data_IF_185787636107
#
_entry.id   IF_185787636107
#
_cell.length_a   1.000
_cell.length_b   1.000
_cell.length_c   1.000
_cell.angle_alpha   90.00
_cell.angle_beta   90.00
_cell.angle_gamma   90.00
#
_symmetry.space_group_name_H-M   'P 1'
#
loop_
_entity.id
_entity.type
_entity.pdbx_description
1 polymer ?
#
# COMPACT_ATOMS: atom_id res chain seq x y z
N UNK A 1 33.12 -44.28 68.91
CA UNK A 1 31.68 -44.86 68.42
C UNK A 1 30.09 -43.65 68.00
N UNK A 2 30.83 -42.73 69.40
CA UNK A 2 29.51 -41.96 69.51
C UNK A 2 29.70 -40.39 69.05
N UNK A 3 30.88 -40.16 68.45
CA UNK A 3 31.36 -38.59 68.08
C UNK A 3 31.51 -39.14 66.72
N UNK A 4 31.76 -40.20 66.12
CA UNK A 4 31.58 -40.43 64.43
C UNK A 4 30.21 -39.96 63.98
N UNK A 5 29.10 -40.89 64.86
CA UNK A 5 27.67 -40.84 64.61
C UNK A 5 27.08 -39.40 64.27
N UNK A 6 27.91 -38.70 65.85
CA UNK A 6 27.44 -37.03 65.68
C UNK A 6 27.96 -36.27 64.30
N UNK A 7 28.73 -36.66 64.01
CA UNK A 7 29.82 -35.72 62.70
C UNK A 7 28.51 -36.16 61.53
N UNK A 8 28.53 -37.47 61.36
CA UNK A 8 27.32 -37.63 59.79
C UNK A 8 26.22 -36.95 60.53
N UNK A 9 25.56 -37.10 61.09
CA UNK A 9 24.25 -36.13 61.28
C UNK A 9 24.41 -35.00 61.28
N UNK A 10 25.56 -34.39 61.77
CA UNK A 10 25.73 -32.78 61.62
C UNK A 10 25.94 -33.03 60.07
N UNK A 11 27.00 -33.81 58.93
CA UNK A 11 26.94 -33.35 57.84
C UNK A 11 25.60 -34.01 56.98
N UNK A 12 24.95 -34.71 57.78
CA UNK A 12 23.67 -34.92 57.34
C UNK A 12 22.41 -34.01 56.90
N UNK A 13 22.76 -33.15 58.19
CA UNK A 13 21.79 -32.20 58.25
C UNK A 13 22.46 -30.92 57.23
N UNK A 14 23.38 -30.83 56.88
CA UNK A 14 23.69 -29.43 56.25
C UNK A 14 23.69 -30.01 54.88
N UNK A 15 23.45 -31.36 54.00
CA UNK A 15 23.37 -31.78 52.81
C UNK A 15 21.64 -31.45 52.24
N UNK A 16 20.20 -30.91 53.81
CA UNK A 16 19.33 -31.00 53.38
C UNK A 16 19.01 -29.39 53.20
N UNK A 17 20.09 -28.61 53.63
CA UNK A 17 19.75 -27.27 53.04
C UNK A 17 20.05 -26.61 51.54
N UNK A 18 19.66 -27.21 50.94
CA UNK A 18 19.42 -26.82 49.33
C UNK A 18 18.96 -25.99 49.42
N UNK A 19 19.07 -24.71 48.44
CA UNK A 19 18.59 -23.42 48.34
C UNK A 19 16.74 -23.58 48.14
N UNK A 20 16.22 -23.19 48.61
CA UNK A 20 14.64 -23.01 48.39
C UNK A 20 14.63 -21.68 47.79
N UNK A 21 15.46 -21.74 46.65
CA UNK A 21 15.08 -20.47 45.23
C UNK A 21 13.82 -21.04 44.58
N UNK A 22 12.88 -21.37 45.31
CA UNK A 22 11.32 -21.10 44.23
C UNK A 22 11.30 -20.18 44.49
N UNK A 23 11.99 -19.22 43.56
CA UNK A 23 11.03 -18.52 42.38
C UNK A 23 9.65 -19.05 41.86
N UNK A 24 8.68 -18.61 42.50
CA UNK A 24 7.72 -18.79 42.20
C UNK A 24 7.33 -18.10 40.64
N UNK A 25 7.53 -18.76 39.76
CA UNK A 25 7.17 -18.55 38.74
C UNK A 25 5.76 -17.85 38.66
N UNK A 26 5.80 -16.22 38.79
CA UNK A 26 4.63 -15.25 38.67
C UNK A 26 3.88 -15.28 37.02
N UNK A 27 3.40 -15.58 36.83
CA UNK A 27 2.71 -15.64 35.42
C UNK A 27 2.42 -14.45 35.63
N UNK A 28 3.27 -13.73 35.02
CA UNK A 28 3.03 -11.94 34.97
C UNK A 28 2.85 -12.25 33.17
N UNK A 29 1.96 -12.01 33.27
CA UNK A 29 1.56 -11.36 31.20
C UNK A 29 2.46 -9.98 31.13
N UNK A 30 2.64 -9.83 30.65
CA UNK A 30 3.58 -8.62 29.91
C UNK A 30 2.94 -7.93 28.93
N UNK A 31 1.72 -6.58 29.30
CA UNK A 31 1.40 -6.22 28.03
C UNK A 31 1.59 -5.02 27.11
N UNK A 32 2.68 -5.20 28.14
CA UNK A 32 4.15 -3.66 26.92
C UNK A 32 3.98 -3.95 25.65
N UNK A 33 4.08 -3.36 24.38
CA UNK A 33 4.25 -3.63 23.00
C UNK A 33 5.55 -3.26 22.79
N UNK A 34 6.33 -3.90 22.30
CA UNK A 34 7.96 -3.65 21.83
C UNK A 34 7.61 -2.59 20.83
N UNK A 35 6.68 -2.28 20.22
CA UNK A 35 6.60 -1.27 19.13
C UNK A 35 6.14 0.12 19.94
N UNK A 36 6.36 0.37 21.05
CA UNK A 36 6.38 1.73 22.02
C UNK A 36 7.36 2.65 21.80
N UNK A 37 7.03 3.40 21.50
CA UNK A 37 8.27 4.40 21.41
C UNK A 37 8.34 5.51 22.29
N UNK A 38 9.74 5.36 23.48
CA UNK A 38 9.49 6.38 24.68
C UNK A 38 10.34 7.61 24.56
N UNK A 39 9.97 8.40 25.33
CA UNK A 39 10.70 9.58 25.08
C UNK A 39 12.10 9.51 26.04
N UNK A 40 13.09 10.52 25.39
CA UNK A 40 14.48 10.60 25.45
C UNK A 40 14.86 11.86 25.48
N UNK A 41 16.14 11.80 26.05
CA UNK A 41 16.89 13.13 25.61
C UNK A 41 18.00 13.43 24.57
N UNK A 42 18.09 12.15 23.82
CA UNK A 42 18.64 12.21 22.07
C UNK A 42 17.66 13.04 21.42
N UNK A 43 17.85 13.65 20.79
CA UNK A 43 17.04 14.43 19.70
C UNK A 43 16.12 13.83 18.50
N UNK A 44 16.70 12.65 17.88
CA UNK A 44 16.42 11.96 16.91
C UNK A 44 15.56 11.04 17.49
N UNK A 45 15.35 10.58 18.94
CA UNK A 45 14.92 9.37 19.50
C UNK A 45 13.26 10.13 20.48
N UNK A 46 13.89 11.48 20.52
CA UNK A 46 12.42 12.58 20.96
C UNK A 46 11.80 12.91 19.63
N UNK A 47 12.28 13.41 18.64
CA UNK A 47 11.23 13.32 17.50
C UNK A 47 10.65 12.15 16.72
N UNK A 48 10.90 10.82 16.99
CA UNK A 48 10.81 10.11 16.76
C UNK A 48 9.21 9.29 17.89
N UNK A 49 9.55 9.41 18.99
CA UNK A 49 8.41 9.42 20.22
C UNK A 49 7.60 10.57 20.36
N UNK A 50 7.97 11.65 19.57
CA UNK A 50 6.66 12.82 19.14
C UNK A 50 5.61 12.60 17.64
N UNK A 51 6.21 12.02 17.02
CA UNK A 51 5.50 11.16 15.75
C UNK A 51 4.68 10.17 16.28
N UNK A 52 5.13 9.10 17.12
CA UNK A 52 4.45 7.98 17.68
C UNK A 52 3.42 8.88 18.43
N UNK A 53 3.94 9.65 19.43
CA UNK A 53 2.65 10.31 20.11
C UNK A 53 1.52 10.90 19.18
N UNK A 54 1.66 11.68 18.38
CA UNK A 54 0.93 12.50 17.47
C UNK A 54 -0.03 11.81 16.78
N UNK A 55 0.82 10.62 16.13
CA UNK A 55 0.46 9.75 15.10
C UNK A 55 -0.22 8.32 14.86
N UNK A 56 0.35 7.74 16.40
CA UNK A 56 0.23 6.40 16.51
C UNK A 56 0.89 5.42 15.79
N UNK A 57 2.23 5.64 15.01
CA UNK A 57 2.71 5.27 14.32
C UNK A 57 4.32 5.06 15.10
N UNK A 58 5.25 3.93 15.23
CA UNK A 58 6.03 3.56 15.37
C UNK A 58 7.28 3.35 14.00
N UNK A 59 8.13 4.66 14.25
CA UNK A 59 9.31 4.59 13.13
C UNK A 59 10.91 4.15 14.07
N UNK A 60 11.17 3.09 12.91
CA UNK A 60 12.37 2.83 13.30
C UNK A 60 13.43 3.19 12.05
N UNK A 61 15.27 2.97 12.44
CA UNK A 61 16.09 3.05 11.50
C UNK A 61 16.70 1.69 11.03
N UNK A 62 16.62 0.80 11.79
CA UNK A 62 17.46 -0.74 11.96
C UNK A 62 15.90 -1.44 12.06
N UNK A 63 16.23 -2.99 11.31
CA UNK A 63 15.09 -3.96 11.93
C UNK A 63 15.22 -4.20 13.62
N UNK A 64 15.92 -3.93 14.16
CA UNK A 64 15.34 -4.13 16.07
C UNK A 64 14.87 -3.31 16.18
N UNK A 65 13.54 -4.03 16.72
CA UNK A 65 12.40 -3.48 17.41
C UNK A 65 12.49 -3.63 19.05
N UNK A 66 13.04 -4.10 19.43
CA UNK A 66 13.22 -4.24 20.63
C UNK A 66 14.50 -5.46 21.38
N UNK A 67 15.14 -4.91 22.62
CA UNK A 67 16.01 -6.26 22.95
C UNK A 67 15.69 -6.27 24.42
N UNK A 68 15.45 -7.16 25.06
CA UNK A 68 15.07 -7.80 26.75
C UNK A 68 16.41 -9.00 27.03
N UNK A 69 17.32 -8.68 28.10
CA UNK A 69 17.70 -9.47 28.58
C UNK A 69 17.14 -10.49 29.28
N UNK A 70 17.41 -11.75 28.92
CA UNK A 70 17.08 -13.18 29.15
C UNK A 70 17.38 -13.98 30.57
N UNK A 71 19.01 -13.86 30.47
CA UNK A 71 19.88 -14.47 31.55
C UNK A 71 21.29 -14.70 31.01
N UNK A 72 22.17 -15.44 31.73
CA UNK A 72 23.48 -15.65 31.58
C UNK A 72 23.48 -16.93 30.74
N UNK A 73 24.86 -16.97 30.06
CA UNK A 73 24.97 -18.10 29.74
C UNK A 73 26.03 -18.62 30.72
N UNK A 74 26.29 -20.10 30.23
CA UNK A 74 27.12 -20.80 31.11
C UNK A 74 28.41 -20.23 31.59
N UNK A 75 29.24 -19.14 30.25
CA UNK A 75 30.40 -18.62 30.96
C UNK A 75 29.86 -17.34 31.75
N UNK A 76 28.79 -17.06 31.75
CA UNK A 76 28.36 -15.71 32.60
C UNK A 76 28.47 -14.80 31.62
N UNK A 77 27.93 -14.82 30.27
CA UNK A 77 27.66 -13.74 29.24
C UNK A 77 26.70 -13.38 28.93
N UNK A 78 25.76 -11.88 29.23
CA UNK A 78 24.43 -12.01 29.28
C UNK A 78 23.26 -12.32 27.58
N UNK A 79 22.65 -13.13 27.63
CA UNK A 79 21.73 -13.56 26.68
C UNK A 79 20.71 -12.42 26.18
N UNK A 80 20.52 -11.93 25.70
CA UNK A 80 19.03 -10.77 24.92
C UNK A 80 18.55 -12.06 24.02
N UNK A 81 17.18 -11.47 23.83
CA UNK A 81 16.14 -11.72 22.92
C UNK A 81 15.78 -10.61 22.45
N UNK A 82 16.23 -10.87 20.87
CA UNK A 82 15.63 -9.33 19.76
C UNK A 82 14.07 -9.76 19.22
N UNK A 83 13.08 -8.61 19.00
CA UNK A 83 12.45 -8.59 18.42
C UNK A 83 12.83 -7.98 17.22
N UNK A 84 12.70 -8.31 15.83
CA UNK A 84 13.14 -7.44 14.56
C UNK A 84 11.55 -7.55 13.60
N UNK A 85 11.96 -6.66 12.73
CA UNK A 85 10.60 -6.41 11.87
C UNK A 85 11.33 -7.39 11.21
N UNK A 86 10.26 -8.47 10.75
CA UNK A 86 10.68 -9.68 9.89
C UNK A 86 9.35 -9.35 8.33
N UNK A 87 9.73 -9.16 6.86
CA UNK A 87 9.39 -8.76 5.92
C UNK A 87 8.65 -10.17 5.19
N UNK A 88 9.36 -11.52 5.89
CA UNK A 88 9.06 -12.16 5.28
C UNK A 88 7.36 -13.01 6.08
N UNK A 89 7.22 -12.26 6.85
CA UNK A 89 5.79 -13.09 7.87
C UNK A 89 4.51 -12.32 7.53
N UNK A 90 3.86 -13.34 6.75
CA UNK A 90 2.52 -12.92 5.87
C UNK A 90 1.62 -14.19 7.10
N UNK A 91 0.46 -13.36 7.18
CA UNK A 91 -0.41 -14.93 7.48
C UNK A 91 -1.05 -16.10 6.97
N UNK A 92 -0.67 -15.99 5.60
CA UNK A 92 -1.39 -16.96 5.05
C UNK A 92 -0.12 -17.91 4.01
N UNK A 93 0.85 -17.31 4.16
CA UNK A 93 1.89 -17.58 3.37
C UNK A 93 3.19 -17.34 3.88
N UNK A 94 4.20 -18.41 3.91
CA UNK A 94 5.65 -17.92 4.14
C UNK A 94 6.33 -17.84 2.41
N UNK A 95 6.66 -16.60 2.19
CA UNK A 95 7.60 -16.91 0.84
C UNK A 95 8.72 -18.07 1.41
N UNK A 96 8.52 -19.01 0.54
CA UNK A 96 9.46 -20.23 1.11
C UNK A 96 10.80 -20.25 0.86
N UNK A 97 11.18 -18.97 1.68
CA UNK A 97 12.53 -18.78 1.70
C UNK A 97 13.16 -18.43 0.34
N UNK A 98 12.37 -18.04 -0.23
CA UNK A 98 12.72 -17.33 -2.16
C UNK A 98 12.57 -15.98 -2.42
N UNK A 99 12.51 -15.11 -1.09
CA UNK A 99 12.55 -13.86 -0.93
C UNK A 99 13.93 -13.57 0.04
N UNK A 100 14.62 -12.57 -0.17
CA UNK A 100 15.65 -12.24 0.88
C UNK A 100 15.59 -10.64 0.86
N UNK A 101 15.57 -9.77 1.63
CA UNK A 101 15.57 -8.49 2.40
C UNK A 101 17.23 -7.96 2.61
N UNK A 102 17.81 -7.10 2.12
CA UNK A 102 19.17 -6.86 2.24
C UNK A 102 18.60 -5.40 2.81
N UNK A 103 19.21 -4.57 4.07
CA UNK A 103 19.13 -3.17 4.31
C UNK A 103 20.07 -2.32 4.40
N UNK A 104 20.30 -1.13 3.88
CA UNK A 104 21.76 -0.22 4.07
C UNK A 104 20.74 1.49 4.78
N UNK A 105 20.87 0.75 6.37
CA UNK A 105 20.90 1.51 7.30
C UNK A 105 21.17 3.35 7.08
N UNK A 106 20.07 4.14 7.72
CA UNK A 106 20.62 5.44 8.12
C UNK A 106 20.74 5.73 9.44
N UNK A 107 22.16 6.19 9.59
CA UNK A 107 23.37 5.95 10.33
C UNK A 107 23.70 7.35 11.01
N UNK A 108 23.35 8.79 10.41
CA UNK A 108 23.57 9.82 11.10
C UNK A 108 22.35 10.37 11.53
N UNK A 109 22.49 11.56 12.59
CA UNK A 109 21.46 12.38 12.99
C UNK A 109 20.87 13.31 11.48
N UNK A 110 21.82 13.57 10.56
CA UNK A 110 21.24 14.54 9.38
C UNK A 110 20.09 13.83 8.72
N UNK A 111 20.59 12.42 8.27
CA UNK A 111 20.10 11.43 7.31
C UNK A 111 18.83 10.93 8.14
N UNK A 112 18.56 10.43 8.98
CA UNK A 112 17.91 10.35 10.12
C UNK A 112 16.28 11.68 10.27
N UNK A 113 16.99 12.90 10.73
CA UNK A 113 16.00 13.88 10.17
C UNK A 113 15.42 14.00 8.89
N UNK A 114 15.75 13.96 8.27
CA UNK A 114 15.66 14.24 6.83
C UNK A 114 14.48 13.20 6.69
N UNK A 115 15.02 11.84 7.38
CA UNK A 115 13.56 10.80 6.81
C UNK A 115 12.15 10.49 7.99
N UNK A 116 12.52 11.78 9.09
CA UNK A 116 11.58 12.17 9.90
C UNK A 116 10.49 12.95 9.28
N UNK A 117 11.28 14.04 8.37
CA UNK A 117 10.44 14.75 7.98
C UNK A 117 9.71 14.44 6.63
N UNK A 118 10.23 13.50 5.73
CA UNK A 118 9.12 12.19 4.95
C UNK A 118 8.20 11.74 5.87
N UNK A 119 8.32 11.32 7.43
CA UNK A 119 7.06 10.62 7.97
C UNK A 119 6.03 11.42 8.38
N UNK A 120 6.41 12.62 8.89
CA UNK A 120 5.29 13.57 9.35
C UNK A 120 4.99 14.41 7.84
N UNK A 121 5.50 14.45 6.88
CA UNK A 121 4.51 14.78 5.34
C UNK A 121 3.99 13.63 5.15
N UNK A 122 4.02 12.13 5.24
CA UNK A 122 3.43 10.92 4.51
C UNK A 122 1.92 10.93 5.71
N UNK A 123 2.16 11.50 7.59
CA UNK A 123 1.62 10.52 8.23
C UNK A 123 0.61 12.00 8.22
N UNK A 124 0.74 13.24 7.97
CA UNK A 124 -0.16 14.15 8.01
C UNK A 124 -0.89 14.23 7.02
N UNK A 125 -1.00 13.52 6.05
CA UNK A 125 -1.95 12.93 4.82
C UNK A 125 -2.34 11.73 4.78
N UNK A 126 -1.90 10.60 5.78
CA UNK A 126 -2.67 9.14 5.86
C UNK A 126 -3.68 9.61 7.22
N UNK A 127 -4.76 9.36 7.03
CA UNK A 127 -5.42 9.44 8.14
C UNK A 127 -6.35 8.26 8.57
N UNK A 128 -6.72 7.87 9.38
CA UNK A 128 -7.71 6.34 9.80
C UNK A 128 -6.68 5.44 9.50
N UNK A 129 -7.59 4.27 8.66
CA UNK A 129 -7.49 3.52 8.52
C UNK A 129 -5.75 3.26 7.42
N UNK A 130 -5.34 4.17 6.76
CA UNK A 130 -3.98 4.19 5.73
C UNK A 130 -3.02 4.30 6.71
N UNK A 131 -2.82 5.10 7.93
CA UNK A 131 -1.47 4.29 8.54
C UNK A 131 -0.81 3.29 8.78
N UNK A 132 0.07 2.86 8.55
CA UNK A 132 0.75 2.07 8.49
C UNK A 132 1.07 1.51 10.14
N UNK A 133 1.06 0.31 10.51
CA UNK A 133 1.22 -0.16 12.10
C UNK A 133 2.47 0.60 12.36
N UNK A 134 3.62 0.32 11.76
CA UNK A 134 5.28 0.99 11.96
C UNK A 134 5.88 1.49 10.58
N UNK A 135 6.58 1.97 10.61
CA UNK A 135 7.27 2.88 9.41
C UNK A 135 8.93 2.19 9.58
N UNK A 136 9.58 1.48 8.37
CA UNK A 136 11.28 1.23 8.81
C UNK A 136 12.12 2.44 7.75
N UNK A 137 12.58 3.15 7.92
CA UNK A 137 13.28 3.83 7.27
C UNK A 137 14.58 3.41 7.19
N UNK A 138 15.20 3.22 5.81
CA UNK A 138 16.24 3.13 5.18
C UNK A 138 17.71 3.96 4.28
N UNK A 139 18.40 3.85 4.09
CA UNK A 139 19.25 4.56 2.64
C UNK A 139 18.69 3.65 1.33
N UNK A 140 18.76 2.45 1.78
CA UNK A 140 18.29 1.31 0.80
C UNK A 140 17.48 0.09 1.26
N UNK A 141 16.99 -0.04 0.29
CA UNK A 141 16.18 -2.14 0.44
C UNK A 141 16.92 -2.27 -0.75
N UNK A 142 17.51 -3.99 -0.90
CA UNK A 142 17.59 -4.66 -1.57
C UNK A 142 16.37 -5.90 -1.42
N UNK A 143 15.76 -6.14 -2.31
CA UNK A 143 14.55 -7.35 -2.56
C UNK A 143 15.19 -8.24 -3.60
N UNK A 144 15.77 -9.90 -2.94
CA UNK A 144 16.37 -10.77 -3.78
C UNK A 144 15.61 -11.72 -4.27
N UNK A 145 15.06 -11.64 -5.52
CA UNK A 145 14.49 -12.79 -5.68
C UNK A 145 15.28 -14.58 -5.67
N UNK A 146 15.53 -15.33 -4.96
CA UNK A 146 16.48 -16.37 -4.92
C UNK A 146 16.00 -17.45 -5.67
N UNK A 147 15.05 -17.53 -6.56
CA UNK A 147 14.58 -18.56 -7.27
C UNK A 147 14.57 -18.22 -9.04
N UNK A 148 14.73 -16.73 -9.10
CA UNK A 148 15.03 -15.86 -10.21
C UNK A 148 16.08 -15.52 -10.35
N UNK A 149 17.13 -15.35 -9.30
CA UNK A 149 18.60 -14.80 -9.22
C UNK A 149 18.64 -13.47 -9.28
N UNK A 150 17.09 -12.55 -8.84
CA UNK A 150 17.13 -11.52 -9.70
C UNK A 150 17.07 -10.08 -8.30
N UNK A 151 16.84 -9.40 -8.60
CA UNK A 151 17.14 -8.48 -7.48
C UNK A 151 16.66 -6.81 -8.05
N UNK A 152 15.71 -6.31 -7.03
CA UNK A 152 15.23 -4.72 -6.98
C UNK A 152 15.19 -3.97 -6.07
N UNK A 153 15.72 -3.11 -6.15
CA UNK A 153 15.28 -1.58 -5.19
C UNK A 153 14.49 -0.67 -5.40
N UNK A 154 13.25 -0.99 -4.42
CA UNK A 154 12.06 -0.19 -4.61
C UNK A 154 12.67 0.96 -3.77
N UNK A 155 11.93 2.23 -3.83
CA UNK A 155 11.64 3.10 -3.11
C UNK A 155 10.97 3.04 -1.84
N UNK A 156 9.84 2.28 -1.84
CA UNK A 156 8.93 1.75 -0.65
C UNK A 156 8.64 -0.05 -0.73
N UNK A 157 8.25 -0.49 0.17
CA UNK A 157 7.28 -1.38 0.24
C UNK A 157 6.48 -1.44 1.39
N UNK A 158 5.22 -1.62 0.65
CA UNK A 158 3.99 -1.87 1.58
C UNK A 158 3.68 -3.33 1.96
N UNK A 159 4.37 -4.10 3.43
CA UNK A 159 3.45 -5.54 3.42
C UNK A 159 2.29 -4.91 4.68
N UNK A 160 2.12 -6.38 5.11
CA UNK A 160 0.58 -6.09 6.15
C UNK A 160 0.80 -5.31 7.22
N UNK A 161 2.26 -4.84 8.01
CA UNK A 161 2.36 -4.10 9.32
C UNK A 161 3.28 -3.14 9.03
N UNK A 162 4.18 -3.34 7.75
CA UNK A 162 5.18 -2.29 7.79
C UNK A 162 5.35 -1.77 6.52
N UNK A 163 5.25 -0.50 6.71
CA UNK A 163 5.42 0.53 5.48
C UNK A 163 7.41 0.69 5.10
N UNK A 164 8.02 0.27 4.29
CA UNK A 164 9.18 0.29 4.30
C UNK A 164 9.69 1.76 3.63
N UNK A 165 10.27 2.64 3.80
CA UNK A 165 10.67 3.49 2.86
C UNK A 165 12.46 3.73 2.16
N UNK A 166 12.84 3.59 1.25
CA UNK A 166 14.08 3.77 0.96
C UNK A 166 14.76 4.69 0.76
N UNK A 167 15.41 5.83 1.03
CA UNK A 167 16.63 7.02 -0.04
C UNK A 167 15.77 8.10 0.11
N UNK A 168 14.97 8.29 1.01
CA UNK A 168 14.47 9.94 1.53
C UNK A 168 15.36 11.17 1.66
N UNK A 169 16.86 10.71 2.82
CA UNK A 169 17.73 11.24 2.97
C UNK A 169 18.11 12.17 1.97
N UNK A 170 17.85 11.99 0.77
CA UNK A 170 18.41 12.62 -0.71
C UNK A 170 17.21 13.39 -1.17
N UNK A 171 16.08 13.85 -0.55
CA UNK A 171 14.92 13.87 -1.52
C UNK A 171 14.80 15.74 -0.85
N UNK A 172 13.93 16.06 -1.75
CA UNK A 172 13.69 17.33 -1.83
C UNK A 172 12.14 17.38 -1.23
N UNK A 173 11.86 18.42 -0.32
CA UNK A 173 10.17 18.09 0.34
C UNK A 173 9.19 18.38 -0.92
N UNK A 174 9.25 18.87 -1.99
CA UNK A 174 8.44 18.37 -3.13
C UNK A 174 8.50 17.36 -3.56
N UNK A 175 9.47 16.24 -3.56
CA UNK A 175 10.18 14.79 -3.91
C UNK A 175 9.12 13.52 -2.57
N UNK A 176 9.56 14.18 -1.57
CA UNK A 176 8.84 13.66 -0.63
C UNK A 176 7.70 13.56 -0.54
N UNK A 177 6.67 14.98 -1.04
CA UNK A 177 5.12 14.78 -1.33
C UNK A 177 4.59 14.21 -2.05
N UNK A 178 5.27 14.13 -3.23
CA UNK A 178 5.32 13.09 -4.59
C UNK A 178 5.19 11.87 -3.97
N UNK A 179 6.31 11.33 -3.26
CA UNK A 179 6.67 10.22 -2.83
C UNK A 179 5.73 9.51 -2.18
N UNK A 180 4.96 10.27 -1.18
CA UNK A 180 3.82 10.24 -0.14
C UNK A 180 2.61 10.32 -0.80
N UNK A 181 1.77 11.01 -1.43
CA UNK A 181 1.50 10.94 -2.35
C UNK A 181 0.74 9.59 -3.23
N UNK A 182 2.35 9.31 -3.99
CA UNK A 182 2.33 7.50 -4.76
C UNK A 182 2.03 6.93 -4.05
N UNK A 183 3.16 6.67 -2.84
CA UNK A 183 2.65 5.28 -1.62
C UNK A 183 1.16 5.55 -0.95
N UNK A 184 1.01 6.48 -0.30
CA UNK A 184 -1.20 6.77 -0.10
C UNK A 184 -1.83 6.16 -1.26
N UNK A 185 -1.99 6.51 -2.42
CA UNK A 185 -2.76 5.83 -3.72
C UNK A 185 -2.42 4.68 -4.00
N UNK A 186 -1.31 4.12 -3.30
CA UNK A 186 -0.80 2.71 -4.08
C UNK A 186 -1.29 2.17 -2.44
N UNK A 187 -1.56 1.99 -1.42
CA UNK A 187 -1.92 2.07 -0.36
C UNK A 187 -3.59 1.73 -0.50
N UNK A 188 -4.35 3.05 -0.61
CA UNK A 188 -5.95 2.78 -1.35
C UNK A 188 -6.49 1.82 -2.55
N UNK A 189 -5.40 1.70 -3.43
CA UNK A 189 -5.73 0.76 -4.12
C UNK A 189 -5.43 -0.92 -3.76
N UNK A 190 -4.58 -0.97 -3.37
CA UNK A 190 -4.40 -2.40 -2.37
C UNK A 190 -5.83 -2.61 -1.62
N UNK A 191 -6.05 -1.51 -0.57
CA UNK A 191 -7.32 -1.79 0.05
C UNK A 191 -8.57 -2.15 -0.43
N UNK A 192 -8.78 -1.29 -1.33
CA UNK A 192 -9.80 -1.38 -2.03
C UNK A 192 -9.92 -2.70 -2.59
N UNK A 193 -8.55 -3.27 -3.17
CA UNK A 193 -8.85 -4.70 -4.31
C UNK A 193 -8.98 -5.52 -3.56
N UNK A 194 -8.29 -5.78 -1.98
CA UNK A 194 -8.79 -6.80 -0.55
C UNK A 194 -10.09 -6.48 -0.25
N UNK A 195 -10.72 -5.92 -0.66
CA UNK A 195 -12.25 -5.42 -0.21
C UNK A 195 -12.52 -6.31 -1.15
N UNK A 196 -13.21 -7.89 -0.67
CA UNK A 196 -13.93 -8.73 -1.39
C UNK A 196 -15.90 -8.68 -1.73
N UNK A 197 -15.64 -7.69 -0.74
CA UNK A 197 -17.41 -7.16 -1.08
C UNK A 197 -17.55 -6.07 -1.63
N UNK A 198 -16.47 -5.33 -1.24
CA UNK A 198 -17.11 -3.90 -2.53
C UNK A 198 -16.59 -4.40 -4.06
N UNK A 199 -15.28 -5.26 -3.95
CA UNK A 199 -14.47 -5.57 -5.72
C UNK A 199 -16.55 -6.72 -5.87
N UNK A 200 -16.86 -7.46 -5.44
CA UNK A 200 -18.13 -8.03 -5.97
C UNK A 200 -19.17 -7.40 -6.50
N UNK A 201 -19.71 -6.13 -5.14
CA UNK A 201 -20.66 -5.12 -5.60
C UNK A 201 -20.13 -4.22 -7.02
N UNK A 202 -19.04 -3.84 -6.98
CA UNK A 202 -18.64 -2.94 -8.08
C UNK A 202 -18.49 -4.07 -9.57
N UNK A 203 -18.05 -5.00 -9.19
CA UNK A 203 -18.24 -5.63 -10.56
C UNK A 203 -19.45 -6.12 -10.79
N UNK A 204 -20.40 -6.65 -10.25
CA UNK A 204 -21.85 -6.75 -10.06
C UNK A 204 -22.55 -6.24 -10.93
N UNK A 205 -22.11 -4.29 -11.66
CA UNK A 205 -23.01 -3.24 -12.29
C UNK A 205 -22.55 -3.78 -13.82
N UNK A 206 -21.78 -4.36 -13.76
CA UNK A 206 -21.34 -4.59 -15.30
C UNK A 206 -21.23 -6.25 -15.33
N UNK A 207 -20.97 -6.69 -14.70
CA UNK A 207 -20.96 -8.18 -15.25
C UNK A 207 -22.05 -9.15 -15.20
N UNK A 208 -23.48 -8.47 -14.65
CA UNK A 208 -24.63 -8.87 -14.55
C UNK A 208 -24.93 -8.90 -15.93
N UNK A 209 -25.34 -8.52 -16.63
CA UNK A 209 -24.86 -8.01 -18.34
C UNK A 209 -24.23 -8.52 -19.01
N UNK A 210 -23.27 -9.11 -18.54
CA UNK A 210 -22.02 -9.50 -19.33
C UNK A 210 -21.41 -8.73 -20.15
N UNK A 211 -21.04 -7.76 -19.70
CA UNK A 211 -19.91 -6.30 -20.03
C UNK A 211 -18.69 -6.58 -20.34
N UNK A 212 -17.80 -7.18 -19.53
CA UNK A 212 -16.41 -7.52 -19.52
C UNK A 212 -15.58 -8.26 -20.91
N UNK A 213 -14.62 -7.70 -21.17
CA UNK A 213 -14.12 -8.67 -22.31
C UNK A 213 -14.47 -8.27 -23.57
N UNK A 214 -15.69 -7.52 -23.62
CA UNK A 214 -16.79 -7.02 -25.47
C UNK A 214 -15.92 -6.15 -26.47
N UNK A 215 -16.18 -6.75 -27.73
CA UNK A 215 -16.15 -5.65 -28.83
C UNK A 215 -16.93 -4.44 -28.37
N UNK A 216 -16.63 -3.02 -28.47
CA UNK A 216 -17.59 -1.87 -27.99
C UNK A 216 -18.19 -1.97 -29.17
N UNK A 217 -18.36 -2.53 -30.53
CA UNK A 217 -18.89 -2.45 -31.55
C UNK A 217 -19.33 -3.97 -32.14
N UNK A 218 -20.65 -4.14 -32.47
CA UNK A 218 -21.52 -5.12 -33.10
C UNK A 218 -20.47 -5.43 -34.31
N UNK A 219 -19.53 -6.50 -34.50
CA UNK A 219 -19.13 -7.02 -35.54
C UNK A 219 -19.26 -8.62 -35.71
N UNK A 220 -20.91 -8.88 -36.57
CA UNK A 220 -21.03 -9.79 -37.32
C UNK A 220 -21.20 -11.20 -36.76
N UNK A 221 -20.70 -11.62 -36.10
CA UNK A 221 -20.14 -13.23 -35.09
C UNK A 221 -20.24 -12.84 -33.52
N UNK A 222 -20.10 -11.70 -32.99
CA UNK A 222 -19.44 -11.59 -31.58
C UNK A 222 -19.93 -10.71 -30.48
N UNK A 223 -21.47 -10.55 -30.84
CA UNK A 223 -22.25 -9.55 -29.76
C UNK A 223 -21.78 -8.43 -28.98
N UNK A 224 -21.06 -7.32 -30.21
CA UNK A 224 -20.38 -6.27 -29.31
C UNK A 224 -21.49 -5.84 -28.53
N UNK A 225 -20.97 -4.60 -27.39
CA UNK A 225 -21.63 -3.59 -26.82
C UNK A 225 -22.60 -3.35 -27.54
N UNK A 226 -22.60 -2.82 -28.93
CA UNK A 226 -23.11 -1.76 -29.39
C UNK A 226 -23.61 -0.35 -29.05
N UNK A 227 -21.78 -0.21 -28.92
CA UNK A 227 -21.24 1.78 -28.98
C UNK A 227 -21.73 1.89 -30.32
N UNK A 228 -22.39 3.30 -30.30
CA UNK A 228 -22.82 3.70 -31.42
C UNK A 228 -21.88 5.02 -31.99
N UNK A 229 -21.11 5.45 -30.94
CA UNK A 229 -20.10 6.67 -30.93
C UNK A 229 -18.99 6.58 -32.60
N UNK A 230 -19.46 7.38 -33.39
CA UNK A 230 -18.59 7.38 -34.41
C UNK A 230 -16.96 7.07 -34.79
N UNK A 231 -16.47 8.26 -33.28
CA UNK A 231 -15.13 8.01 -32.99
C UNK A 231 -14.59 6.82 -32.29
N UNK A 232 -15.05 6.01 -31.75
CA UNK A 232 -15.06 4.99 -31.52
C UNK A 232 -14.95 3.61 -32.36
N UNK A 233 -16.06 4.36 -33.65
CA UNK A 233 -16.52 2.77 -34.40
C UNK A 233 -15.71 2.82 -35.82
N UNK A 234 -15.71 4.19 -36.08
CA UNK A 234 -14.55 3.99 -37.26
C UNK A 234 -14.80 3.65 -38.68
N UNK A 235 -16.49 3.73 -38.86
CA UNK A 235 -17.13 3.38 -39.64
C UNK A 235 -16.56 3.91 -41.51
N UNK A 236 -16.50 5.45 -41.59
CA UNK A 236 -16.28 6.30 -42.78
C UNK A 236 -14.72 6.85 -43.23
N UNK A 237 -13.90 5.79 -42.58
CA UNK A 237 -12.71 6.83 -42.69
C UNK A 237 -12.23 7.55 -41.86
N UNK A 238 -12.82 7.74 -40.78
CA UNK A 238 -12.23 8.78 -40.06
C UNK A 238 -11.03 8.35 -38.66
N UNK A 239 -10.62 8.97 -37.99
CA UNK A 239 -9.85 8.82 -36.93
C UNK A 239 -10.27 8.47 -35.55
N UNK A 240 -10.03 7.02 -35.50
CA UNK A 240 -10.39 5.90 -34.01
C UNK A 240 -10.21 6.69 -32.88
N UNK A 241 -10.88 7.42 -32.04
CA UNK A 241 -10.38 8.20 -30.75
C UNK A 241 -9.76 6.69 -29.82
N UNK A 242 -9.18 6.82 -28.45
CA UNK A 242 -8.78 6.37 -27.98
C UNK A 242 -9.27 6.52 -26.32
N UNK A 243 -10.58 6.00 -25.44
CA UNK A 243 -11.41 6.24 -24.92
C UNK A 243 -10.28 6.64 -23.58
N UNK A 244 -8.95 5.70 -23.54
CA UNK A 244 -7.74 5.56 -22.46
C UNK A 244 -7.20 7.24 -22.49
N UNK A 245 -6.89 7.48 -23.00
CA UNK A 245 -6.08 9.00 -23.27
C UNK A 245 -6.87 9.83 -24.36
N UNK A 246 -8.04 10.31 -24.28
CA UNK A 246 -8.60 11.07 -24.88
C UNK A 246 -8.78 12.21 -24.10
N UNK A 247 -8.48 12.92 -22.63
CA UNK A 247 -8.28 13.32 -21.42
C UNK A 247 -6.74 13.96 -21.98
N UNK A 248 -5.40 13.62 -22.19
CA UNK A 248 -4.04 13.74 -22.04
C UNK A 248 -3.95 14.79 -22.85
N UNK A 249 -2.87 15.51 -22.41
CA UNK A 249 -2.02 16.88 -22.76
C UNK A 249 -1.88 16.38 -24.33
N UNK A 250 -1.04 14.98 -24.27
CA UNK A 250 0.07 14.61 -25.85
C UNK A 250 -1.37 14.28 -26.68
N UNK A 251 -2.33 13.69 -26.38
CA UNK A 251 -3.89 13.44 -27.51
C UNK A 251 -4.06 14.71 -27.98
N UNK A 252 -4.55 15.74 -27.01
CA UNK A 252 -5.19 16.75 -27.61
C UNK A 252 -4.19 17.62 -28.40
N UNK A 253 -3.11 18.21 -27.78
CA UNK A 253 -1.94 18.67 -28.88
C UNK A 253 -1.82 18.06 -29.99
N UNK A 254 -1.82 16.65 -29.97
CA UNK A 254 -1.85 15.92 -31.66
C UNK A 254 -2.84 16.01 -32.32
N UNK A 255 -4.32 15.80 -31.74
CA UNK A 255 -5.70 16.25 -32.28
C UNK A 255 -5.89 17.30 -32.67
N UNK A 256 -5.34 19.09 -32.09
CA UNK A 256 -5.40 20.13 -32.93
C UNK A 256 -4.27 20.39 -33.62
N UNK A 257 -3.06 19.62 -33.58
CA UNK A 257 -2.37 19.75 -34.69
C UNK A 257 -2.74 19.53 -35.87
N UNK A 258 -3.03 17.95 -36.02
CA UNK A 258 -3.95 17.87 -37.05
C UNK A 258 -5.05 18.54 -37.72
N UNK A 259 -5.43 19.35 -36.74
CA UNK A 259 -6.64 20.23 -37.32
C UNK A 259 -8.35 19.07 -37.57
N UNK A 260 -8.09 17.92 -36.84
CA UNK A 260 -9.42 17.29 -36.61
C UNK A 260 -10.51 17.73 -36.26
N UNK A 261 -10.25 18.72 -35.34
CA UNK A 261 -11.49 19.79 -34.79
C UNK A 261 -11.00 21.05 -34.96
N UNK A 262 -11.64 22.52 -35.20
CA UNK A 262 -11.65 23.20 -35.16
C UNK A 262 -11.09 24.19 -33.74
N UNK A 263 -11.68 23.27 -33.09
CA UNK A 263 -12.11 24.14 -31.12
C UNK A 263 -11.19 23.01 -30.62
N UNK A 264 -11.01 23.67 -29.23
CA UNK A 264 -11.13 22.30 -27.92
C UNK A 264 -12.86 21.98 -27.61
N UNK A 265 -13.20 23.00 -27.70
CA UNK A 265 -14.93 23.27 -27.30
C UNK A 265 -15.74 22.11 -28.39
N UNK A 266 -15.02 21.77 -29.69
CA UNK A 266 -15.83 20.68 -30.41
C UNK A 266 -14.67 19.30 -30.15
N UNK A 267 -13.58 19.32 -29.69
CA UNK A 267 -12.90 18.39 -28.95
C UNK A 267 -13.80 17.82 -27.89
N UNK A 268 -14.09 18.65 -27.05
CA UNK A 268 -14.78 18.72 -25.83
C UNK A 268 -16.10 17.58 -25.78
N UNK A 269 -16.68 18.15 -26.83
CA UNK A 269 -18.26 17.59 -27.41
C UNK A 269 -18.48 15.84 -27.87
N UNK A 270 -16.94 15.68 -28.50
CA UNK A 270 -16.76 14.51 -28.92
C UNK A 270 -16.22 13.80 -27.58
N UNK A 271 -15.53 13.88 -26.91
CA UNK A 271 -15.19 13.45 -25.79
C UNK A 271 -16.41 12.89 -25.17
N UNK A 272 -17.17 13.83 -24.71
CA UNK A 272 -18.55 13.70 -23.89
C UNK A 272 -19.84 12.50 -24.42
N UNK A 273 -19.38 12.89 -25.96
CA UNK A 273 -20.08 11.75 -26.39
C UNK A 273 -19.26 10.20 -26.51
N UNK A 274 -18.45 10.31 -26.64
CA UNK A 274 -17.40 8.69 -26.53
C UNK A 274 -17.61 8.32 -24.86
N UNK A 275 -17.46 9.08 -23.59
CA UNK A 275 -17.39 8.74 -22.71
C UNK A 275 -18.88 8.37 -22.08
N UNK A 276 -20.04 9.16 -22.44
CA UNK A 276 -21.20 8.90 -22.40
C UNK A 276 -21.52 7.61 -23.65
N UNK A 277 -21.21 7.46 -24.66
CA UNK A 277 -21.76 5.91 -25.13
C UNK A 277 -21.00 4.55 -24.73
N UNK A 278 -19.67 4.52 -23.91
CA UNK A 278 -18.85 3.63 -22.73
C UNK A 278 -20.10 3.33 -21.52
N UNK A 279 -20.06 4.76 -21.21
CA UNK A 279 -20.42 4.69 -19.97
C UNK A 279 -21.86 3.79 -19.68
N UNK A 280 -22.57 3.82 -21.18
CA UNK A 280 -24.06 3.14 -20.92
C UNK A 280 -23.85 1.46 -20.01
N UNK A 281 -22.33 1.13 -20.10
CA UNK A 281 -21.81 -0.02 -19.60
C UNK A 281 -20.78 -0.04 -18.63
N UNK A 282 -20.90 0.82 -17.46
CA UNK A 282 -20.57 1.24 -16.62
C UNK A 282 -19.03 1.10 -16.61
N UNK A 283 -18.33 1.41 -17.93
CA UNK A 283 -17.02 1.98 -18.00
C UNK A 283 -16.75 3.29 -17.78
N UNK A 284 -15.42 3.66 -17.34
CA UNK A 284 -14.61 5.49 -18.09
C UNK A 284 -13.32 4.43 -18.80
N UNK A 285 -12.71 3.39 -19.15
CA UNK A 285 -12.24 3.44 -19.70
C UNK A 285 -12.03 1.51 -20.86
N UNK A 286 -11.14 1.12 -21.49
CA UNK A 286 -11.22 0.25 -22.44
C UNK A 286 -10.04 -0.81 -21.95
N UNK A 287 -9.92 -1.74 -22.45
CA UNK A 287 -8.53 -2.73 -22.15
C UNK A 287 -7.85 -2.09 -22.52
N UNK A 288 -6.48 -2.21 -21.78
CA UNK A 288 -4.96 -1.44 -22.46
C UNK A 288 -4.52 -1.58 -23.30
N UNK A 289 -4.95 -3.37 -23.59
CA UNK A 289 -4.38 -3.41 -24.93
C UNK A 289 -4.82 -3.79 -26.30
N UNK A 290 -6.03 -2.96 -25.91
CA UNK A 290 -7.45 -3.11 -27.26
C UNK A 290 -7.99 -1.90 -27.35
N UNK A 291 -7.80 -0.80 -26.25
CA UNK A 291 -8.76 -0.03 -25.76
C UNK A 291 -9.70 0.64 -26.50
N UNK A 292 -9.13 0.97 -27.76
CA UNK A 292 -9.99 1.67 -28.89
C UNK A 292 -11.37 0.51 -29.31
N UNK A 293 -11.07 -0.92 -29.08
CA UNK A 293 -11.90 -1.75 -29.94
C UNK A 293 -12.65 -2.62 -28.93
N UNK A 294 -11.95 -2.54 -27.14
CA UNK A 294 -12.77 -3.41 -26.27
C UNK A 294 -13.02 -3.06 -24.96
N UNK A 295 -13.98 -3.08 -24.34
CA UNK A 295 -14.15 -2.64 -23.17
C UNK A 295 -13.11 -4.04 -21.84
N UNK A 296 -13.05 -3.77 -20.85
CA UNK A 296 -12.25 -4.00 -19.84
C UNK A 296 -12.35 -5.21 -20.11
N UNK A 297 -11.30 -5.74 -19.14
CA UNK A 297 -11.11 -7.40 -19.68
C UNK A 297 -11.66 -7.82 -18.33
N UNK A 298 -11.65 -7.80 -17.23
CA UNK A 298 -12.34 -8.04 -15.86
C UNK A 298 -12.49 -7.00 -15.16
N UNK A 299 -13.43 -7.35 -14.07
CA UNK A 299 -13.49 -6.36 -12.94
C UNK A 299 -12.27 -5.53 -12.21
N UNK A 300 -10.78 -6.66 -12.16
CA UNK A 300 -10.01 -6.09 -11.52
C UNK A 300 -9.27 -4.36 -12.48
N UNK A 301 -9.41 -5.02 -13.98
CA UNK A 301 -8.80 -3.96 -14.55
C UNK A 301 -9.76 -2.80 -14.51
N UNK A 302 -11.54 -3.24 -14.45
CA UNK A 302 -11.89 -1.77 -14.69
C UNK A 302 -11.92 -1.16 -13.20
N UNK A 303 -11.62 -1.91 -12.18
CA UNK A 303 -11.69 -1.08 -11.02
C UNK A 303 -10.15 -0.41 -10.91
N UNK A 304 -9.24 -0.86 -11.70
CA UNK A 304 -8.51 -0.63 -11.22
C UNK A 304 -7.98 0.97 -12.10
N UNK A 305 -8.55 1.14 -13.17
CA UNK A 305 -9.34 2.51 -14.19
C UNK A 305 -9.61 3.28 -13.27
N UNK A 306 -11.01 2.87 -12.37
CA UNK A 306 -11.83 3.56 -11.36
C UNK A 306 -10.47 4.42 -10.43
N UNK A 307 -10.07 3.79 -9.43
CA UNK A 307 -9.26 3.98 -8.56
C UNK A 307 -8.25 4.98 -9.12
N UNK A 308 -7.50 4.77 -10.13
CA UNK A 308 -6.25 5.77 -10.42
C UNK A 308 -7.01 6.74 -11.46
N UNK A 309 -8.16 7.18 -11.84
CA UNK A 309 -8.35 8.13 -12.16
C UNK A 309 -8.87 8.99 -11.02
N UNK A 310 -10.11 8.15 -10.30
CA UNK A 310 -10.60 9.24 -9.19
C UNK A 310 -9.61 9.70 -8.13
N UNK A 311 -8.75 8.88 -8.34
CA UNK A 311 -7.09 9.41 -7.18
C UNK A 311 -7.00 10.73 -7.70
N UNK A 312 -5.96 10.65 -9.27
CA UNK A 312 -5.39 11.22 -9.84
C UNK A 312 -6.09 12.80 -10.44
N UNK A 313 -6.92 12.61 -10.58
CA UNK A 313 -8.25 13.79 -11.21
C UNK A 313 -9.36 14.48 -10.14
N UNK A 314 -9.02 13.63 -8.86
CA UNK A 314 -10.18 14.04 -7.74
C UNK A 314 -11.42 13.85 -8.31
N UNK A 315 -12.53 14.11 -7.39
CA UNK A 315 -13.90 13.86 -7.14
C UNK A 315 -14.58 14.98 -8.60
N UNK A 316 -14.54 16.18 -8.26
CA UNK A 316 -14.84 17.25 -9.11
C UNK A 316 -14.82 17.72 -10.54
N UNK A 317 -13.75 16.82 -11.35
CA UNK A 317 -13.10 16.54 -12.13
C UNK A 317 -14.09 15.26 -12.73
N UNK A 318 -13.61 14.46 -11.87
CA UNK A 318 -14.24 12.78 -12.34
C UNK A 318 -15.54 13.16 -12.56
N UNK A 319 -16.60 13.76 -11.94
CA UNK A 319 -18.12 13.39 -12.09
C UNK A 319 -18.21 14.64 -13.11
N UNK A 320 -17.88 16.01 -13.26
CA UNK A 320 -17.69 16.48 -14.60
C UNK A 320 -16.96 15.20 -15.72
N UNK A 321 -16.18 14.67 -15.89
CA UNK A 321 -15.65 13.77 -17.29
C UNK A 321 -16.67 12.54 -16.82
N UNK A 322 -17.32 12.29 -16.31
CA UNK A 322 -18.06 10.90 -16.51
C UNK A 322 -19.36 10.82 -15.99
N UNK A 323 -20.03 11.52 -14.70
CA UNK A 323 -21.05 11.92 -14.60
C UNK A 323 -21.94 12.00 -14.73
N UNK A 324 -22.16 11.55 -16.40
CA UNK A 324 -23.44 11.67 -17.21
C UNK A 324 -24.00 10.27 -17.42
N UNK A 325 -23.56 9.14 -16.69
CA UNK A 325 -23.60 7.92 -16.87
C UNK A 325 -24.12 7.54 -15.51
N UNK A 326 -25.34 6.84 -15.53
CA UNK A 326 -25.89 6.23 -14.00
C UNK A 326 -24.57 4.98 -13.49
N UNK A 327 -24.84 3.83 -14.26
CA UNK A 327 -23.77 2.80 -14.21
C UNK A 327 -22.48 3.34 -13.76
N UNK A 328 -21.66 4.35 -13.99
CA UNK A 328 -20.64 5.12 -14.07
C UNK A 328 -20.67 5.60 -12.53
N UNK A 329 -21.80 6.15 -12.74
CA UNK A 329 -21.92 7.26 -11.02
C UNK A 329 -22.43 5.98 -9.91
N UNK A 330 -23.01 5.23 -10.00
CA UNK A 330 -22.80 3.85 -9.28
C UNK A 330 -21.89 3.10 -8.71
N UNK A 331 -21.25 2.69 -9.93
CA UNK A 331 -19.40 2.44 -9.26
C UNK A 331 -18.80 3.66 -8.50
N UNK A 332 -18.85 4.66 -8.90
CA UNK A 332 -17.90 6.22 -8.41
C UNK A 332 -18.40 5.87 -6.89
N UNK A 333 -19.70 5.92 -6.49
CA UNK A 333 -19.92 6.02 -5.24
C UNK A 333 -19.57 5.02 -4.22
N UNK A 334 -20.07 3.88 -4.53
CA UNK A 334 -19.07 2.56 -3.85
C UNK A 334 -17.83 2.81 -4.03
N UNK A 335 -16.82 3.66 -4.69
CA UNK A 335 -15.73 4.00 -4.39
C UNK A 335 -15.37 4.96 -3.10
N UNK A 336 -16.26 6.03 -3.42
CA UNK A 336 -16.05 6.84 -2.74
C UNK A 336 -16.73 7.07 -0.96
N UNK A 337 -17.33 6.13 -0.88
CA UNK A 337 -18.28 6.00 0.21
C UNK A 337 -17.73 4.77 0.99
N UNK A 338 -16.94 4.19 0.37
CA UNK A 338 -15.36 3.11 0.66
C UNK A 338 -14.16 3.91 0.95
N UNK A 339 -13.91 4.92 0.38
CA UNK A 339 -12.08 5.54 0.41
C UNK A 339 -12.37 6.85 1.48
N UNK A 340 -13.85 7.55 1.67
CA UNK A 340 -13.48 8.52 2.51
C UNK A 340 -14.56 7.82 3.70
N UNK A 341 -15.18 7.41 3.60
CA UNK A 341 -15.95 6.86 4.95
C UNK A 341 -15.42 5.48 6.00
N UNK A 342 -14.66 4.72 5.23
CA UNK A 342 -14.17 3.23 5.52
C UNK A 342 -12.58 3.71 5.91
N UNK A 343 -11.79 4.12 4.73
CA UNK A 343 -10.70 4.44 4.85
C UNK A 343 -10.30 5.83 5.01
N UNK A 344 -11.13 6.35 5.59
CA UNK A 344 -10.59 8.00 5.86
C UNK A 344 -10.26 8.71 4.99
N UNK A 345 -10.20 8.61 3.54
CA UNK A 345 -8.77 9.73 2.93
C UNK A 345 -9.66 10.43 1.79
N UNK A 346 -9.16 11.76 1.93
CA UNK A 346 -9.95 12.47 1.27
C UNK A 346 -9.30 12.02 -0.31
N UNK A 347 -10.29 12.29 -0.86
CA UNK A 347 -10.19 12.39 -2.42
C UNK A 347 -9.94 13.73 -3.41
#
# INVERSE_FOLDING_TARGET
MKHLTLILLAAATLLTAACDDSEKLENRIDFSSPYAIEDSDDPIQHRRYELFRDYGVSVFFNDTVSSSYVGDDFAGDPIYRYETIDLNWEFSSQSYGSIKYEFDYLTTPEEQNRALDFVDQFLSKATGAMRPFCMFLTSQVTVWNLSQETYERPDYLTNFRTLVVAGVEDYAAEQMDSLSTTILRSMVKSRVQQDANLVARFGSVSSTENYYGRPWVTNGANDGLGCTCRWLTAYDGYYQLDVNNCFTQTTIDRIMSIGIFATMEAYEEVRAELIADIGRFGFISGYSRSSKTQSPEDVSTDLGYYIDTLLAIGKEEFVNRYGGSELVMEKYNMLVDYIEGELGVAI
#
